data_IF_191435709914
#
_entry.id   IF_191435709914
#
_cell.length_a   1.000
_cell.length_b   1.000
_cell.length_c   1.000
_cell.angle_alpha   90.00
_cell.angle_beta   90.00
_cell.angle_gamma   90.00
#
_symmetry.space_group_name_H-M   'P 1'
#
loop_
_entity.id
_entity.type
_entity.pdbx_description
1 polymer ?
#
# COMPACT_ATOMS: atom_id res chain seq x y z
N UNK A 1 -18.15 -10.31 3.86
CA UNK A 1 -18.04 -9.16 3.42
C UNK A 1 -16.85 -9.02 2.21
N UNK A 2 -16.88 -9.32 1.56
CA UNK A 2 -16.06 -9.01 0.36
C UNK A 2 -14.91 -7.83 0.48
N UNK A 3 -13.45 -8.32 0.64
CA UNK A 3 -12.67 -6.89 0.65
C UNK A 3 -12.18 -6.15 -0.37
N UNK A 4 -11.49 -7.42 -1.31
CA UNK A 4 -10.57 -7.62 -2.17
C UNK A 4 -11.38 -8.68 -3.00
N UNK A 5 -11.61 -8.33 -4.39
CA UNK A 5 -12.20 -9.15 -5.31
C UNK A 5 -11.29 -9.50 -6.79
N UNK A 6 -10.80 -10.15 -7.09
CA UNK A 6 -10.22 -10.23 -8.60
C UNK A 6 -10.72 -11.06 -9.58
N UNK A 7 -11.16 -10.91 -10.72
CA UNK A 7 -11.81 -11.52 -11.52
C UNK A 7 -11.13 -11.39 -12.85
N UNK A 8 -10.10 -12.67 -13.35
CA UNK A 8 -9.43 -12.88 -14.39
C UNK A 8 -8.49 -11.89 -14.88
N UNK A 9 -7.70 -11.65 -13.74
CA UNK A 9 -6.86 -11.16 -13.60
C UNK A 9 -5.89 -11.16 -14.16
N UNK A 10 -5.31 -10.15 -15.35
CA UNK A 10 -4.29 -9.86 -16.09
C UNK A 10 -3.07 -8.78 -15.40
N UNK A 11 -2.39 -8.92 -15.58
CA UNK A 11 -1.15 -7.62 -15.90
C UNK A 11 0.05 -8.42 -16.89
N UNK A 12 0.55 -6.87 -17.68
CA UNK A 12 1.36 -7.06 -18.40
C UNK A 12 2.01 -5.50 -18.47
N UNK A 13 3.48 -6.55 -18.32
CA UNK A 13 4.75 -4.85 -17.98
C UNK A 13 4.75 -4.66 -19.80
N UNK A 14 4.88 -3.49 -20.50
CA UNK A 14 5.75 -3.09 -21.89
C UNK A 14 7.12 -3.49 -21.32
N UNK A 15 7.58 -4.08 -22.47
CA UNK A 15 8.92 -4.41 -22.37
C UNK A 15 9.40 -2.78 -23.26
N UNK A 16 10.83 -2.53 -22.94
CA UNK A 16 11.93 -1.68 -23.79
C UNK A 16 11.73 -1.54 -25.23
N UNK A 17 11.60 -0.54 -26.05
CA UNK A 17 12.00 -1.12 -27.51
C UNK A 17 13.11 -2.09 -27.88
N UNK A 18 12.35 -2.68 -28.75
CA UNK A 18 13.46 -3.95 -28.83
C UNK A 18 12.90 -5.49 -28.21
N UNK A 19 12.22 -5.11 -26.76
CA UNK A 19 11.98 -5.81 -25.74
C UNK A 19 10.86 -6.82 -26.08
N UNK A 20 10.21 -8.00 -25.71
CA UNK A 20 9.12 -8.18 -25.36
C UNK A 20 8.25 -8.21 -24.20
N UNK A 21 6.51 -7.86 -24.35
CA UNK A 21 6.30 -7.70 -22.95
C UNK A 21 6.12 -8.92 -21.70
N UNK A 22 6.30 -8.45 -20.88
CA UNK A 22 6.41 -9.60 -19.74
C UNK A 22 4.79 -9.86 -19.38
N UNK A 23 4.44 -11.00 -19.41
CA UNK A 23 3.11 -11.12 -18.68
C UNK A 23 3.11 -11.23 -17.20
N UNK A 24 3.20 -10.71 -16.41
CA UNK A 24 3.07 -10.95 -15.00
C UNK A 24 2.09 -11.61 -14.10
N UNK A 25 0.92 -11.57 -14.71
CA UNK A 25 -0.62 -12.09 -13.54
C UNK A 25 -1.03 -12.81 -15.57
N UNK A 26 -2.12 -13.55 -14.89
CA UNK A 26 -2.32 -14.67 -15.98
C UNK A 26 -3.73 -15.65 -15.86
N UNK A 27 -4.69 -14.15 -15.43
CA UNK A 27 -6.36 -15.12 -15.16
C UNK A 27 -5.88 -15.39 -13.66
N UNK A 28 -5.50 -14.47 -12.72
CA UNK A 28 -5.78 -14.59 -11.19
C UNK A 28 -7.42 -14.21 -11.01
N UNK A 29 -7.91 -15.14 -10.06
CA UNK A 29 -9.07 -14.79 -9.46
C UNK A 29 -8.71 -14.80 -7.37
N UNK A 30 -9.10 -14.04 -7.05
CA UNK A 30 -8.57 -14.04 -5.72
C UNK A 30 -10.09 -13.31 -5.18
N UNK A 31 -10.75 -13.96 -3.46
CA UNK A 31 -11.41 -13.37 -2.92
C UNK A 31 -11.00 -13.24 -1.51
N UNK A 32 -11.04 -12.16 -0.72
CA UNK A 32 -10.45 -11.46 0.39
C UNK A 32 -11.63 -11.06 1.42
N UNK A 33 -12.22 -11.57 2.18
CA UNK A 33 -12.83 -11.50 2.76
C UNK A 33 -12.21 -10.03 4.27
N UNK A 34 -13.43 -9.58 4.51
CA UNK A 34 -13.11 -8.08 5.16
C UNK A 34 -13.07 -9.04 7.12
N UNK A 35 -11.42 -8.36 7.97
CA UNK A 35 -10.74 -9.03 8.90
C UNK A 35 -10.14 -10.38 8.83
N UNK A 36 -9.95 -10.94 7.15
CA UNK A 36 -9.26 -11.76 7.42
C UNK A 36 -7.82 -11.73 7.25
N UNK A 37 -6.67 -12.54 7.50
CA UNK A 37 -5.30 -12.57 7.32
C UNK A 37 -4.95 -13.42 6.07
N UNK A 38 -4.50 -13.05 5.07
CA UNK A 38 -3.71 -13.41 4.13
C UNK A 38 -2.48 -13.91 3.55
N UNK A 39 -1.79 -14.75 3.34
CA UNK A 39 -0.67 -14.80 3.37
C UNK A 39 -0.43 -15.14 1.62
N UNK A 40 0.48 -14.38 0.47
CA UNK A 40 0.70 -14.81 -0.40
C UNK A 40 2.03 -15.42 -0.75
N UNK A 41 2.14 -16.84 -1.01
CA UNK A 41 3.17 -17.57 -0.90
C UNK A 41 3.94 -17.93 -2.86
N UNK A 42 5.03 -17.73 -3.34
CA UNK A 42 6.09 -17.97 -4.03
C UNK A 42 7.36 -17.46 -4.75
N UNK A 43 8.14 -17.85 -5.66
CA UNK A 43 9.03 -17.56 -5.48
C UNK A 43 9.15 -16.43 -6.18
N UNK A 44 10.54 -15.87 -6.13
CA UNK A 44 10.46 -14.53 -6.56
C UNK A 44 10.15 -14.46 -8.24
N UNK A 45 9.32 -13.56 -8.99
CA UNK A 45 8.98 -13.01 -9.98
C UNK A 45 7.99 -13.82 -9.93
N UNK A 46 7.69 -14.61 -9.21
CA UNK A 46 5.90 -15.26 -9.71
C UNK A 46 4.94 -14.28 -9.98
N UNK A 47 5.11 -12.46 -9.53
CA UNK A 47 3.90 -11.76 -9.42
C UNK A 47 3.40 -11.50 -8.15
N UNK A 48 3.85 -12.02 -6.75
CA UNK A 48 3.52 -11.77 -5.89
C UNK A 48 3.02 -9.61 -5.61
N UNK A 49 4.53 -8.89 -5.88
CA UNK A 49 4.56 -7.47 -5.78
C UNK A 49 3.54 -6.89 -6.88
N UNK A 50 3.28 -7.48 -8.37
CA UNK A 50 2.50 -7.09 -8.95
C UNK A 50 0.93 -6.97 -8.69
N UNK A 51 0.74 -8.41 -7.92
CA UNK A 51 -0.87 -8.83 -7.83
C UNK A 51 -1.20 -7.40 -6.62
N UNK A 52 -0.25 -7.26 -5.27
CA UNK A 52 -0.68 -6.78 -4.30
C UNK A 52 -0.41 -4.96 -4.28
N UNK A 53 0.09 -4.81 -5.59
CA UNK A 53 -0.29 -3.33 -6.30
C UNK A 53 -1.33 -3.19 -7.07
N UNK A 54 -2.17 -4.38 -7.39
CA UNK A 54 -3.31 -4.02 -8.15
C UNK A 54 -4.49 -3.70 -6.87
N UNK A 55 -4.57 -4.23 -5.98
CA UNK A 55 -5.40 -4.19 -4.75
C UNK A 55 -5.41 -2.38 -4.29
N UNK A 56 -4.78 -1.66 -4.21
CA UNK A 56 -4.66 -0.05 -3.77
C UNK A 56 -4.59 0.86 -5.06
N UNK A 57 -4.80 -0.27 -7.00
CA UNK A 57 -4.69 0.37 -7.79
C UNK A 57 -3.37 1.17 -8.07
N UNK A 58 -2.40 1.08 -7.66
CA UNK A 58 -0.82 1.43 -7.93
C UNK A 58 -0.41 0.78 -9.25
N UNK A 59 -1.20 -0.33 -9.95
CA UNK A 59 -1.13 -0.78 -11.00
C UNK A 59 -2.42 -1.37 -11.42
N UNK A 60 -3.07 -0.41 -12.63
CA UNK A 60 -4.19 -1.10 -12.85
C UNK A 60 -4.07 -2.71 -14.00
N UNK A 61 -5.18 -3.17 -13.86
CA UNK A 61 -5.33 -4.02 -14.46
C UNK A 61 -5.14 -4.23 -16.05
N UNK A 62 -4.51 -4.91 -16.97
CA UNK A 62 -4.42 -4.96 -18.43
C UNK A 62 -5.57 -6.06 -19.00
N UNK A 63 -5.87 -7.21 -18.12
CA UNK A 63 -7.32 -7.48 -18.50
C UNK A 63 -7.86 -8.15 -16.54
N UNK A 64 -9.26 -8.55 -17.11
CA UNK A 64 -9.95 -8.60 -15.99
C UNK A 64 -10.13 -7.46 -15.22
N UNK A 65 -10.07 -8.09 -13.88
CA UNK A 65 -11.18 -6.94 -12.72
C UNK A 65 -10.58 -6.73 -11.29
N UNK A 66 -9.88 -5.70 -11.15
CA UNK A 66 -10.35 -5.74 -9.87
C UNK A 66 -11.11 -4.68 -8.90
N UNK A 67 -11.65 -5.32 -7.91
CA UNK A 67 -12.88 -4.78 -6.87
C UNK A 67 -12.19 -4.52 -5.38
N UNK A 68 -12.48 -3.07 -4.88
CA UNK A 68 -12.19 -3.32 -3.62
C UNK A 68 -13.47 -2.70 -3.16
N UNK A 69 -14.62 -3.08 -1.90
CA UNK A 69 -15.33 -3.53 -1.55
C UNK A 69 -16.59 -3.07 -2.53
N UNK A 70 -16.46 -3.32 -3.58
CA UNK A 70 -17.45 -3.70 -4.88
C UNK A 70 -16.85 -2.48 -6.10
N UNK A 71 -15.75 -1.56 -5.75
CA UNK A 71 -15.23 -0.40 -6.45
C UNK A 71 -14.52 -0.54 -7.10
N UNK A 72 -14.65 -0.70 -8.60
CA UNK A 72 -13.92 -0.80 -9.66
C UNK A 72 -12.45 0.02 -10.11
N UNK A 73 -11.62 -0.93 -9.70
CA UNK A 73 -9.97 0.12 -9.83
C UNK A 73 -9.85 0.52 -10.93
N UNK A 74 -10.69 0.16 -12.14
CA UNK A 74 -10.06 1.02 -13.16
C UNK A 74 -11.29 2.47 -13.74
N UNK A 75 -12.36 2.42 -12.18
CA UNK A 75 -12.99 3.82 -12.23
C UNK A 75 -12.03 4.48 -11.88
N UNK A 76 -11.54 6.07 -12.82
CA UNK A 76 -10.80 7.16 -12.23
C UNK A 76 -11.32 8.16 -10.93
N UNK A 77 -12.63 8.35 -10.79
CA UNK A 77 -13.30 8.86 -9.73
C UNK A 77 -13.44 8.06 -8.44
N UNK A 78 -13.39 6.83 -8.59
CA UNK A 78 -13.15 5.96 -7.16
C UNK A 78 -11.32 5.45 -6.63
N UNK A 79 -10.63 5.96 -7.57
CA UNK A 79 -9.16 5.34 -7.22
C UNK A 79 -8.73 6.26 -5.84
N UNK A 80 -8.99 7.70 -5.56
CA UNK A 80 -8.79 7.85 -4.24
C UNK A 80 -9.58 7.56 -3.09
N UNK A 81 -10.90 6.91 -3.17
CA UNK A 81 -11.25 6.04 -2.19
C UNK A 81 -10.88 4.84 -1.89
N UNK A 82 -10.41 4.22 -3.40
CA UNK A 82 -9.85 2.79 -2.75
C UNK A 82 -8.71 2.72 -2.25
N UNK A 83 -7.23 3.80 -2.82
CA UNK A 83 -6.23 4.35 -2.29
C UNK A 83 -6.25 4.44 -0.59
N UNK A 84 -7.12 4.97 -0.32
CA UNK A 84 -8.00 5.94 1.10
C UNK A 84 -8.45 4.25 1.86
N UNK A 85 -8.97 3.26 1.46
CA UNK A 85 -9.29 2.18 2.08
C UNK A 85 -8.25 0.88 2.13
N UNK A 86 -7.20 0.90 1.17
CA UNK A 86 -6.41 -0.16 1.29
C UNK A 86 -5.07 0.75 0.76
N UNK A 87 -4.46 0.23 2.46
CA UNK A 87 -3.38 0.96 2.62
C UNK A 87 -1.85 -0.51 2.14
N UNK A 88 -1.10 0.38 1.37
CA UNK A 88 0.05 -0.02 1.07
C UNK A 88 1.32 0.37 1.78
N UNK A 89 2.21 -1.19 2.04
CA UNK A 89 3.75 -0.55 2.58
C UNK A 89 4.36 -1.27 1.92
N UNK A 90 5.04 -0.40 0.82
CA UNK A 90 6.57 -1.48 -0.12
C UNK A 90 7.58 -2.10 0.66
N UNK A 91 8.08 -2.91 -0.24
CA UNK A 91 9.57 -3.76 -0.14
C UNK A 91 10.60 -2.54 0.67
N UNK A 92 11.02 -1.83 -0.41
CA UNK A 92 11.74 -0.68 -0.31
C UNK A 92 11.36 0.68 0.60
N UNK A 93 11.58 0.58 1.78
CA UNK A 93 10.86 2.01 2.67
C UNK A 93 11.16 3.63 1.61
N UNK A 94 12.67 3.28 1.48
CA UNK A 94 13.05 4.93 0.84
C UNK A 94 12.61 5.16 -0.42
N UNK A 95 11.38 4.12 -0.73
CA UNK A 95 10.69 4.73 -1.72
C UNK A 95 9.37 5.49 -1.77
N UNK A 96 9.04 5.16 -0.23
CA UNK A 96 7.85 5.25 0.64
C UNK A 96 8.00 6.38 1.17
N UNK A 97 9.29 6.81 2.14
CA UNK A 97 9.42 8.24 3.17
C UNK A 97 9.62 9.26 1.86
N UNK A 98 9.00 10.28 2.29
CA UNK A 98 8.85 11.64 1.80
C UNK A 98 9.34 13.26 1.99
N UNK A 99 9.33 12.52 3.32
CA UNK A 99 9.56 13.93 4.72
C UNK A 99 11.03 13.67 5.25
N UNK A 100 11.07 14.74 5.92
CA UNK A 100 12.59 15.16 6.60
C UNK A 100 12.84 14.74 7.70
N UNK A 101 11.33 14.59 8.23
CA UNK A 101 11.28 14.65 10.18
C UNK A 101 10.16 13.47 10.17
N UNK A 102 10.29 12.30 11.07
CA UNK A 102 9.45 11.10 11.17
C UNK A 102 7.71 11.66 11.55
N UNK A 103 7.93 12.20 12.32
CA UNK A 103 6.10 12.79 12.56
C UNK A 103 5.74 13.52 11.42
N UNK A 104 6.42 14.11 10.29
CA UNK A 104 5.64 15.06 9.20
C UNK A 104 5.60 13.90 8.15
N UNK A 105 6.35 12.90 7.93
CA UNK A 105 6.45 11.73 7.07
C UNK A 105 4.73 10.81 7.45
N UNK A 106 5.01 10.59 8.97
CA UNK A 106 3.36 9.54 8.96
C UNK A 106 2.11 10.57 8.97
N UNK A 107 2.34 12.10 9.20
CA UNK A 107 1.15 13.30 9.09
C UNK A 107 1.32 12.75 7.48
N UNK A 108 1.47 12.98 6.63
CA UNK A 108 1.75 13.27 5.33
C UNK A 108 0.67 13.03 5.09
N UNK A 109 0.64 11.33 4.78
CA UNK A 109 -0.98 10.34 4.32
C UNK A 109 -2.02 11.13 4.73
N UNK A 110 -2.33 11.34 6.16
CA UNK A 110 -3.72 12.17 6.83
C UNK A 110 -4.32 13.61 6.42
N UNK A 111 -3.01 14.17 6.15
CA UNK A 111 -2.97 15.89 5.95
C UNK A 111 -3.57 15.59 4.17
N UNK A 112 -3.53 14.82 3.71
CA UNK A 112 -3.62 14.93 1.84
C UNK A 112 -4.79 14.06 2.27
N UNK A 113 -5.93 13.43 2.96
CA UNK A 113 -6.98 12.81 3.02
C UNK A 113 -7.53 14.18 3.93
N UNK A 114 -7.35 15.37 4.11
CA UNK A 114 -7.91 16.42 4.61
C UNK A 114 -8.47 15.76 5.74
N UNK A 115 -7.72 15.30 6.88
CA UNK A 115 -8.04 14.97 8.10
C UNK A 115 -7.79 16.28 9.12
N UNK A 116 -8.88 16.76 10.23
CA UNK A 116 -8.09 17.59 10.86
C UNK A 116 -7.07 17.61 11.59
N UNK A 117 -6.53 18.22 12.27
CA UNK A 117 -4.92 18.75 12.63
C UNK A 117 -5.25 18.08 14.26
N UNK A 118 -6.05 18.63 14.45
CA UNK A 118 -6.43 18.14 16.47
C UNK A 118 -5.99 16.65 16.04
N UNK A 119 -7.03 15.76 15.33
CA UNK A 119 -6.90 14.19 14.71
C UNK A 119 -5.45 13.93 14.19
N UNK A 120 -5.51 14.57 13.07
CA UNK A 120 -3.92 14.00 12.78
C UNK A 120 -2.75 14.10 13.88
N UNK A 121 -2.52 14.57 15.05
CA UNK A 121 -1.86 14.85 16.07
C UNK A 121 -1.53 13.45 16.59
N UNK A 122 -2.61 13.32 17.00
CA UNK A 122 -3.15 11.30 17.77
C UNK A 122 -3.23 10.54 16.40
N UNK A 123 -3.24 11.02 15.47
CA UNK A 123 -3.17 9.62 14.72
C UNK A 123 -1.74 9.35 14.53
N UNK A 124 -0.91 9.99 14.25
CA UNK A 124 0.55 10.29 14.49
C UNK A 124 1.46 9.37 15.86
N UNK A 125 0.81 10.33 16.94
CA UNK A 125 1.23 9.27 18.03
C UNK A 125 0.60 7.85 18.18
N UNK A 126 -0.51 7.67 18.20
CA UNK A 126 -0.73 6.21 17.93
C UNK A 126 -0.20 5.43 17.17
N UNK A 127 0.29 5.97 16.26
CA UNK A 127 0.91 5.49 14.68
C UNK A 127 2.12 4.98 15.21
N UNK A 128 2.88 5.77 15.68
CA UNK A 128 4.38 5.97 16.46
C UNK A 128 4.33 4.62 17.62
N UNK A 129 3.76 5.07 18.36
CA UNK A 129 3.54 4.08 18.92
C UNK A 129 3.69 2.35 19.10
N UNK A 130 2.74 2.21 17.93
CA UNK A 130 1.76 0.70 17.42
C UNK A 130 3.26 0.19 16.67
N UNK A 131 3.85 0.98 16.57
CA UNK A 131 5.25 0.46 15.89
C UNK A 131 6.36 0.40 17.05
N UNK A 132 6.51 0.89 17.90
CA UNK A 132 7.70 1.13 18.98
C UNK A 132 8.36 2.18 18.06
N UNK A 133 8.32 3.30 18.06
CA UNK A 133 9.07 4.49 17.44
C UNK A 133 8.86 6.13 18.08
N UNK A 134 8.22 5.90 19.17
CA UNK A 134 7.69 7.12 19.10
C UNK A 134 8.64 8.19 19.75
N UNK A 135 10.46 7.43 20.23
CA UNK A 135 11.56 8.20 20.99
C UNK A 135 12.11 8.69 18.92
N UNK A 136 11.68 8.59 18.26
CA UNK A 136 12.52 9.14 17.02
C UNK A 136 11.15 9.97 16.28
N UNK A 137 9.92 10.38 16.58
CA UNK A 137 9.47 11.65 16.11
C UNK A 137 10.05 12.86 15.84
N UNK A 138 11.08 13.28 16.27
CA UNK A 138 11.80 14.58 15.91
C UNK A 138 13.30 14.34 15.07
N UNK A 139 13.17 12.95 14.42
CA UNK A 139 14.61 12.57 13.88
C UNK A 139 13.78 12.61 12.27
N UNK A 140 15.61 13.01 11.71
CA UNK A 140 15.04 12.53 10.12
C UNK A 140 15.33 11.11 9.83
N UNK A 141 14.65 10.81 9.38
CA UNK A 141 14.88 9.52 8.72
C UNK A 141 15.93 8.76 7.95
N UNK A 142 16.21 9.92 7.18
CA UNK A 142 18.06 9.43 6.77
C UNK A 142 19.14 8.83 7.73
N UNK A 143 18.61 8.96 8.91
CA UNK A 143 19.55 8.54 9.99
C UNK A 143 19.12 7.58 10.78
N UNK A 144 18.14 6.63 10.30
CA UNK A 144 17.14 5.60 10.40
C UNK A 144 18.16 4.08 10.29
N UNK A 145 17.83 3.47 10.73
CA UNK A 145 18.68 1.97 10.10
C UNK A 145 17.36 1.27 9.24
N UNK A 146 17.65 0.19 8.04
CA UNK A 146 16.43 0.24 7.13
C UNK A 146 15.19 -0.43 8.23
N UNK A 147 15.31 -1.54 9.55
CA UNK A 147 13.90 -1.69 10.03
C UNK A 147 13.53 -0.81 10.43
N UNK A 148 14.15 0.79 11.31
CA UNK A 148 13.65 1.35 11.70
C UNK A 148 12.83 2.66 10.55
N UNK A 149 13.01 2.36 8.99
CA UNK A 149 12.66 2.87 8.21
C UNK A 149 11.13 2.36 7.91
N UNK A 150 11.30 1.13 7.92
CA UNK A 150 10.32 0.22 7.51
C UNK A 150 9.07 0.37 8.29
N UNK A 151 9.33 0.58 9.80
CA UNK A 151 8.43 0.88 11.11
C UNK A 151 7.91 2.08 10.76
N UNK A 152 8.47 3.09 10.00
CA UNK A 152 8.23 4.33 9.65
C UNK A 152 6.80 4.06 8.47
N UNK A 153 7.63 3.92 7.53
CA UNK A 153 6.40 3.75 6.27
C UNK A 153 4.84 2.95 7.04
N UNK A 154 5.32 1.74 7.42
CA UNK A 154 4.21 1.07 8.05
C UNK A 154 3.17 2.10 9.10
N UNK A 155 4.01 3.02 10.34
CA UNK A 155 2.97 3.78 11.04
C UNK A 155 2.73 4.96 10.10
N UNK A 156 2.79 5.51 8.66
CA UNK A 156 2.45 6.37 7.74
C UNK A 156 1.27 5.83 7.28
N UNK A 157 1.08 4.60 6.94
CA UNK A 157 -0.21 3.67 6.20
C UNK A 157 -1.15 3.41 7.60
N UNK A 158 -0.61 3.38 8.94
CA UNK A 158 -1.79 2.89 10.21
C UNK A 158 -2.64 4.03 10.50
N UNK A 159 -1.59 5.52 10.21
CA UNK A 159 -2.00 6.86 9.98
C UNK A 159 -3.37 7.20 9.40
N UNK A 160 -3.43 6.54 8.34
CA UNK A 160 -4.52 6.57 7.55
C UNK A 160 -5.53 5.49 7.83
N UNK A 161 -5.63 5.17 8.62
CA UNK A 161 -6.51 3.94 8.96
C UNK A 161 -7.03 3.59 7.97
N UNK A 162 -6.58 3.00 7.58
CA UNK A 162 -7.35 2.03 5.71
C UNK A 162 -7.87 0.89 6.30
N UNK A 163 -8.71 0.43 6.06
CA UNK A 163 -9.76 -0.77 6.00
C UNK A 163 -8.65 -2.46 6.10
N UNK A 164 -7.97 -2.13 4.64
CA UNK A 164 -7.08 -3.42 4.47
C UNK A 164 -5.49 -2.84 4.72
N UNK A 165 -4.85 -3.62 4.72
CA UNK A 165 -3.09 -3.06 4.83
C UNK A 165 -2.88 -4.38 3.74
N UNK A 166 -1.77 -3.94 3.22
CA UNK A 166 -1.14 -4.90 2.22
C UNK A 166 0.37 -4.25 2.48
N UNK A 167 0.89 -5.67 2.62
CA UNK A 167 2.64 -5.74 2.95
C UNK A 167 3.10 -6.37 2.19
N UNK A 168 4.23 -5.44 0.93
CA UNK A 168 4.78 -6.56 -0.06
C UNK A 168 5.94 -6.20 0.85
N UNK A 169 6.62 -7.81 1.12
CA UNK A 169 7.97 -8.56 1.77
C UNK A 169 8.60 -6.92 2.95
N UNK A 170 7.10 -6.43 3.61
CA UNK A 170 7.66 -5.20 4.33
C UNK A 170 8.15 -5.97 6.02
#
# INVERSE_FOLDING_TARGET
MEMIKTQDLAFTYPGAEGEGNTRALRGVDVEIERGSFVVVLGHNGSGKSTLAKTFNAVLLPSGGKVYVEGMDTMDEALLLEIRRRVGMVFQNPDNQIVANVVEEDVAFAPENLGVPSAEIRKRVDDALEAVGMTQFVKHAPHLLSGGQKQRIAIAGVLAMKPECIVLDEA
#
